data_IF_515702725752
#
_entry.id   IF_515702725752
#
_cell.length_a   1.000
_cell.length_b   1.000
_cell.length_c   1.000
_cell.angle_alpha   90.00
_cell.angle_beta   90.00
_cell.angle_gamma   90.00
#
_symmetry.space_group_name_H-M   'P 1'
#
loop_
_entity.id
_entity.type
_entity.pdbx_description
1 polymer ?
#
# COMPACT_ATOMS: atom_id res chain seq x y z
N UNK A 1 5.64 -13.08 27.45
CA UNK A 1 6.98 -12.23 26.30
C UNK A 1 6.55 -11.12 25.61
N UNK A 2 6.79 -9.87 25.85
CA UNK A 2 6.75 -8.56 25.00
C UNK A 2 7.13 -9.17 23.75
N UNK A 3 6.70 -9.61 22.74
CA UNK A 3 6.51 -9.50 21.65
C UNK A 3 6.89 -8.29 21.13
N UNK A 4 7.95 -8.21 20.28
CA UNK A 4 8.96 -7.02 19.65
C UNK A 4 7.70 -5.85 18.90
N UNK A 5 7.78 -4.63 19.26
CA UNK A 5 7.37 -3.93 18.35
C UNK A 5 6.84 -4.29 16.88
N UNK A 6 7.99 -4.73 16.26
CA UNK A 6 8.14 -5.35 14.71
C UNK A 6 7.18 -6.41 14.44
N UNK A 7 6.92 -7.26 15.26
CA UNK A 7 5.73 -8.32 15.18
C UNK A 7 4.60 -7.87 14.49
N UNK A 8 4.27 -7.08 15.46
CA UNK A 8 2.73 -6.57 15.61
C UNK A 8 2.52 -6.21 14.41
N UNK A 9 3.46 -5.43 13.82
CA UNK A 9 3.16 -4.28 12.12
C UNK A 9 3.37 -5.72 11.03
N UNK A 10 3.33 -7.16 11.55
CA UNK A 10 2.95 -8.38 10.04
C UNK A 10 2.17 -7.64 9.61
N UNK A 11 2.36 -7.79 7.91
CA UNK A 11 1.09 -7.77 6.86
C UNK A 11 0.61 -9.52 6.99
N UNK A 12 -0.82 -9.41 7.15
CA UNK A 12 -1.56 -10.77 7.54
C UNK A 12 -2.28 -11.04 6.29
N UNK A 13 -2.80 -9.78 5.19
CA UNK A 13 -3.77 -9.76 4.57
C UNK A 13 -3.67 -8.96 3.55
N UNK A 14 -4.49 -8.86 2.41
CA UNK A 14 -4.38 -7.77 1.64
C UNK A 14 -6.10 -7.94 1.27
N UNK A 15 -7.09 -6.92 0.96
CA UNK A 15 -8.21 -6.83 0.38
C UNK A 15 -8.33 -5.75 -0.73
N UNK A 16 -9.10 -5.57 -1.60
CA UNK A 16 -9.20 -5.16 -2.96
C UNK A 16 -10.46 -4.39 -2.78
N UNK A 17 -10.63 -3.12 -3.18
CA UNK A 17 -11.94 -2.42 -3.34
C UNK A 17 -11.75 -2.18 -4.84
N UNK A 18 -12.53 -0.80 -4.87
CA UNK A 18 -12.92 -0.50 -6.23
C UNK A 18 -12.20 0.87 -6.38
N UNK A 19 -11.53 1.77 -5.58
CA UNK A 19 -10.55 3.02 -5.64
C UNK A 19 -9.05 2.52 -4.01
N UNK A 20 -9.77 1.32 -3.63
CA UNK A 20 -8.57 1.48 -2.64
C UNK A 20 -8.34 -0.10 -2.22
N UNK A 21 -7.29 -0.18 -1.85
CA UNK A 21 -6.86 -1.47 -0.96
C UNK A 21 -6.41 -1.63 0.65
N UNK A 22 -6.76 -2.30 1.23
CA UNK A 22 -6.78 -2.48 2.63
C UNK A 22 -5.01 -3.67 2.99
N UNK A 23 -4.69 -3.38 3.33
CA UNK A 23 -3.68 -3.88 4.27
C UNK A 23 -4.05 -4.05 5.91
N UNK A 24 -4.22 -5.89 6.23
CA UNK A 24 -4.85 -5.77 7.46
C UNK A 24 -2.83 -6.43 8.22
N UNK A 25 -2.74 -6.22 9.62
CA UNK A 25 -1.48 -6.49 10.18
C UNK A 25 -2.06 -7.03 11.48
N UNK A 26 -1.04 -7.87 11.35
CA UNK A 26 -1.33 -8.82 12.66
C UNK A 26 -1.87 -8.68 14.39
N UNK A 27 -1.86 -7.17 14.58
CA UNK A 27 -2.17 -6.41 15.63
C UNK A 27 -3.81 -6.15 15.47
N UNK A 28 -4.20 -6.13 14.52
CA UNK A 28 -5.53 -6.31 13.91
C UNK A 28 -5.88 -4.86 13.10
N UNK A 29 -5.18 -4.18 13.06
CA UNK A 29 -5.04 -2.66 12.70
C UNK A 29 -5.30 -3.20 10.93
N UNK A 30 -5.79 -2.61 10.37
CA UNK A 30 -6.02 -2.15 9.01
C UNK A 30 -6.00 -1.07 8.32
N UNK A 31 -5.49 -0.64 7.28
CA UNK A 31 -4.80 0.55 6.71
C UNK A 31 -5.18 0.77 5.09
N UNK A 32 -6.18 1.71 5.39
CA UNK A 32 -6.90 1.66 3.81
C UNK A 32 -6.06 2.61 3.25
N UNK A 33 -5.40 2.83 1.70
CA UNK A 33 -4.81 3.36 0.62
C UNK A 33 -5.41 3.31 -0.59
N UNK A 34 -5.69 4.55 -1.26
CA UNK A 34 -5.97 4.72 -2.27
C UNK A 34 -4.87 4.22 -3.52
N UNK A 35 -5.34 3.61 -4.32
CA UNK A 35 -4.79 3.29 -5.37
C UNK A 35 -4.15 4.27 -5.93
N UNK A 36 -4.32 5.43 -5.73
CA UNK A 36 -3.66 6.34 -6.74
C UNK A 36 -2.52 7.04 -5.92
N UNK A 37 -1.68 6.40 -4.92
CA UNK A 37 -0.87 6.26 -3.66
C UNK A 37 0.68 5.34 -4.80
N UNK A 38 -0.29 4.06 -5.70
CA UNK A 38 0.72 3.56 -6.46
C UNK A 38 0.36 3.14 -7.67
N UNK A 39 0.61 4.00 -8.33
CA UNK A 39 -0.17 3.96 -9.76
C UNK A 39 0.06 3.22 -10.74
N UNK A 40 0.88 2.11 -10.50
CA UNK A 40 1.32 0.92 -11.39
C UNK A 40 -0.07 0.20 -11.13
N UNK A 41 -1.01 0.15 -9.63
CA UNK A 41 -1.97 -0.41 -9.05
C UNK A 41 -3.59 -0.41 -10.14
N UNK A 42 -3.66 1.44 -10.91
CA UNK A 42 -5.06 1.61 -11.06
C UNK A 42 -5.20 1.35 -12.25
N UNK A 43 -4.64 0.69 -12.94
CA UNK A 43 -4.52 0.02 -14.42
C UNK A 43 -4.63 -2.06 -13.87
N UNK A 44 -4.31 -2.25 -13.10
CA UNK A 44 -4.27 -3.40 -12.42
C UNK A 44 -6.00 -4.15 -13.05
N UNK A 45 -5.60 -5.21 -13.30
CA UNK A 45 -6.71 -6.17 -13.28
C UNK A 45 -7.16 -6.98 -12.18
N UNK A 46 -8.41 -7.35 -12.00
CA UNK A 46 -8.51 -8.22 -10.53
C UNK A 46 -7.53 -9.42 -10.94
N UNK A 47 -7.60 -9.86 -11.72
CA UNK A 47 -6.16 -11.15 -11.65
C UNK A 47 -5.02 -10.36 -11.59
N UNK A 48 -4.32 -9.27 -11.85
CA UNK A 48 -3.26 -8.82 -11.13
C UNK A 48 -3.18 -8.85 -10.16
N UNK A 49 -4.44 -7.92 -9.55
CA UNK A 49 -4.18 -7.53 -7.99
C UNK A 49 -3.91 -8.35 -7.13
N UNK A 50 -4.64 -9.75 -7.59
CA UNK A 50 -4.60 -10.93 -6.43
C UNK A 50 -3.31 -11.76 -7.22
N UNK A 51 -2.67 -11.60 -7.89
CA UNK A 51 -1.59 -12.07 -8.28
C UNK A 51 -0.26 -11.36 -7.35
N UNK A 52 -0.35 -11.15 -5.90
CA UNK A 52 0.51 -10.91 -5.33
C UNK A 52 1.32 -11.72 -4.42
N UNK A 53 2.62 -11.39 -4.15
CA UNK A 53 3.11 -12.07 -2.81
C UNK A 53 2.80 -11.48 -1.57
N UNK A 54 2.57 -11.82 0.07
CA UNK A 54 2.47 -11.33 0.39
C UNK A 54 3.98 -11.79 1.83
N UNK A 55 4.47 -10.65 1.85
CA UNK A 55 5.86 -10.91 3.05
C UNK A 55 5.21 -10.00 4.47
N UNK A 56 6.13 -10.61 5.25
CA UNK A 56 6.02 -9.65 6.83
C UNK A 56 6.45 -8.55 6.73
N UNK A 57 6.84 -7.81 5.85
CA UNK A 57 7.52 -6.79 5.22
C UNK A 57 6.82 -5.54 4.39
N UNK A 58 5.94 -6.29 3.32
CA UNK A 58 5.37 -6.15 2.58
C UNK A 58 4.26 -6.70 1.78
N UNK A 59 4.00 -6.09 0.44
CA UNK A 59 3.12 -6.38 -0.57
C UNK A 59 3.61 -6.73 -2.04
N UNK A 60 3.88 -7.34 -2.61
CA UNK A 60 4.94 -7.71 -3.69
C UNK A 60 4.06 -8.04 -4.76
N UNK A 61 4.25 -7.76 -6.31
CA UNK A 61 3.46 -7.79 -7.00
C UNK A 61 4.95 -7.62 -8.30
N UNK A 62 5.54 -9.16 -8.90
CA UNK A 62 6.02 -9.01 -9.86
C UNK A 62 5.60 -8.96 -11.33
N UNK A 63 4.38 -8.96 -11.45
CA UNK A 63 3.81 -9.37 -12.83
C UNK A 63 3.83 -7.62 -12.59
N UNK A 64 3.08 -6.60 -11.86
CA UNK A 64 3.58 -5.31 -11.94
C UNK A 64 4.53 -4.38 -11.96
N UNK A 65 5.95 -5.18 -11.40
CA UNK A 65 6.61 -4.55 -11.17
C UNK A 65 6.48 -3.22 -9.76
N UNK A 66 5.73 -3.61 -8.72
CA UNK A 66 5.40 -2.93 -7.33
C UNK A 66 5.63 -3.40 -6.63
N UNK A 67 6.19 -2.83 -5.42
CA UNK A 67 6.65 -3.35 -4.15
C UNK A 67 6.31 -2.38 -2.89
N UNK A 68 5.30 -3.13 -2.18
CA UNK A 68 4.62 -2.22 -0.73
C UNK A 68 5.18 -2.32 0.42
N UNK A 69 6.11 -1.31 0.97
CA UNK A 69 6.34 -1.71 2.43
C UNK A 69 5.34 -1.12 3.14
N UNK A 70 4.82 -2.40 4.63
CA UNK A 70 4.08 -1.87 5.77
C UNK A 70 4.67 -1.26 6.35
N UNK A 71 6.15 -0.75 6.40
CA UNK A 71 6.81 0.40 6.92
C UNK A 71 6.07 2.20 6.18
N UNK A 72 6.43 2.05 4.84
CA UNK A 72 5.99 2.85 4.59
C UNK A 72 4.43 3.34 4.05
N UNK A 73 3.59 2.06 4.36
CA UNK A 73 2.33 2.42 4.66
C UNK A 73 2.13 3.13 6.22
N UNK A 74 2.51 2.55 7.13
CA UNK A 74 2.13 3.34 8.75
C UNK A 74 2.76 4.52 8.05
N UNK A 75 4.00 5.39 7.59
CA UNK A 75 4.59 6.23 7.55
C UNK A 75 3.82 7.40 6.87
N UNK A 76 2.64 6.99 6.15
CA UNK A 76 1.76 7.65 5.10
C UNK A 76 2.99 7.85 3.53
N UNK A 77 3.91 6.94 3.29
CA UNK A 77 4.45 7.82 1.99
C UNK A 77 4.28 6.65 1.05
N UNK A 78 3.93 7.50 -0.21
CA UNK A 78 3.11 6.71 -1.38
C UNK A 78 4.45 6.71 -1.90
N UNK A 79 4.13 5.74 -3.09
CA UNK A 79 5.10 5.46 -3.88
C UNK A 79 6.60 6.25 -4.32
N UNK A 80 7.43 6.05 -4.17
CA UNK A 80 8.71 6.89 -3.95
C UNK A 80 9.39 6.84 -5.89
N UNK A 81 8.89 6.16 -6.50
CA UNK A 81 9.30 6.08 -7.47
C UNK A 81 9.51 7.46 -8.93
N UNK A 82 10.39 7.29 -9.37
CA UNK A 82 10.60 7.91 -10.72
C UNK A 82 8.92 8.01 -11.75
N UNK A 83 8.59 6.72 -12.05
CA UNK A 83 7.23 6.21 -12.50
C UNK A 83 5.55 7.08 -11.52
N UNK A 84 5.99 6.72 -10.36
CA UNK A 84 5.08 7.67 -9.80
C UNK A 84 5.12 8.90 -9.62
N UNK A 85 6.15 9.41 -9.69
CA UNK A 85 6.69 11.10 -10.08
C UNK A 85 6.15 11.76 -10.97
N UNK A 86 5.95 11.03 -12.25
CA UNK A 86 5.69 11.24 -13.79
C UNK A 86 4.19 10.90 -14.00
N UNK A 87 3.63 10.02 -13.27
CA UNK A 87 2.84 9.62 -13.11
C UNK A 87 1.61 11.15 -12.65
N UNK A 88 1.66 11.61 -11.67
CA UNK A 88 0.69 12.49 -10.92
C UNK A 88 1.40 13.81 -11.37
N UNK A 89 2.75 14.43 -12.05
CA UNK A 89 3.04 15.51 -13.17
C UNK A 89 2.08 15.33 -14.29
N UNK A 90 1.53 14.23 -14.95
CA UNK A 90 0.62 14.13 -16.02
C UNK A 90 -1.03 14.08 -15.41
N UNK A 91 -0.92 13.46 -14.10
CA UNK A 91 -2.55 13.66 -13.25
C UNK A 91 -2.38 14.05 -12.19
N UNK A 92 -2.55 15.53 -12.00
CA UNK A 92 -2.42 16.02 -10.59
C UNK A 92 -3.23 15.84 -9.74
N UNK A 93 -4.47 15.82 -10.00
CA UNK A 93 -5.91 15.74 -9.51
C UNK A 93 -5.69 14.42 -8.79
N UNK A 94 -5.12 13.22 -9.39
CA UNK A 94 -4.43 12.06 -8.33
C UNK A 94 -3.82 12.11 -6.89
N UNK A 95 -2.66 13.12 -6.95
CA UNK A 95 -1.09 13.64 -6.83
C UNK A 95 -1.68 13.00 -5.12
N UNK A 96 -1.16 12.05 -4.09
CA UNK A 96 -1.41 12.06 -3.11
C UNK A 96 -1.62 12.75 -1.97
N UNK A 97 -2.23 13.09 -1.54
CA UNK A 97 -2.92 14.55 -0.02
C UNK A 97 -2.37 13.88 1.31
N UNK A 98 -1.33 13.44 1.60
CA UNK A 98 -0.75 13.24 2.89
C UNK A 98 -1.76 14.00 3.46
N UNK A 99 -2.85 13.04 4.09
CA UNK A 99 -3.90 13.36 5.37
C UNK A 99 -3.61 12.56 6.39
N UNK A 100 -2.93 13.14 7.47
CA UNK A 100 -2.80 12.20 8.62
C UNK A 100 -3.92 12.82 9.43
N UNK A 101 -4.64 11.92 9.95
CA UNK A 101 -5.60 12.46 10.63
C UNK A 101 -5.70 11.09 11.62
N UNK A 102 -4.50 10.41 12.81
CA UNK A 102 -4.85 9.90 13.59
C UNK A 102 -5.24 10.44 14.62
N UNK A 103 -6.92 9.99 14.74
CA UNK A 103 -7.36 10.51 16.00
C UNK A 103 -6.88 9.79 16.87
N UNK A 104 -6.49 10.59 17.79
CA UNK A 104 -6.52 9.23 19.45
C UNK A 104 -7.53 8.08 19.79
#
# INVERSE_FOLDING_TARGET
MPTSNSEKTLAVGVFFGADSFVVALRDGRRVSIPYTWYPRLIGATVAQLHAYELSYEGVHWDGLDEDISVLGLLEGKPDGTAFARRYWEAHPEQRPKVLFTTTP
#
